data_IF_471601280061
#
_entry.id   IF_471601280061
#
_cell.length_a   1.000
_cell.length_b   1.000
_cell.length_c   1.000
_cell.angle_alpha   90.00
_cell.angle_beta   90.00
_cell.angle_gamma   90.00
#
_symmetry.space_group_name_H-M   'P 1'
#
loop_
_entity.id
_entity.type
_entity.pdbx_description
1 polymer ?
#
# COMPACT_ATOMS: atom_id res chain seq x y z
N UNK A 1 7.14 20.50 32.87
CA UNK A 1 5.89 19.92 31.89
C UNK A 1 6.26 20.27 30.59
N UNK A 2 6.52 19.34 29.81
CA UNK A 2 7.32 19.90 28.65
C UNK A 2 7.85 18.49 27.84
N UNK A 3 7.12 17.18 27.53
CA UNK A 3 7.88 16.36 26.35
C UNK A 3 7.14 15.27 25.98
N UNK A 4 6.00 15.98 24.83
CA UNK A 4 4.89 15.68 24.09
C UNK A 4 5.35 16.11 22.55
N UNK A 5 5.72 17.00 22.15
CA UNK A 5 5.49 17.64 20.56
C UNK A 5 6.76 16.65 19.90
N UNK A 6 7.38 15.90 20.10
CA UNK A 6 8.71 15.22 19.03
C UNK A 6 7.91 14.43 18.33
N UNK A 7 6.82 13.62 18.87
CA UNK A 7 5.98 11.98 18.40
C UNK A 7 5.07 12.86 17.45
N UNK A 8 4.47 13.83 17.80
CA UNK A 8 3.24 14.22 16.74
C UNK A 8 3.85 14.83 15.27
N UNK A 9 5.08 15.55 15.53
CA UNK A 9 5.69 15.80 14.24
C UNK A 9 5.65 14.47 13.41
N UNK A 10 6.67 13.28 13.91
CA UNK A 10 6.87 12.71 13.19
C UNK A 10 5.60 11.83 12.33
N UNK A 11 4.41 11.51 13.20
CA UNK A 11 3.46 10.66 12.82
C UNK A 11 3.23 11.95 11.63
N UNK A 12 2.78 13.11 11.79
CA UNK A 12 2.30 13.73 10.82
C UNK A 12 2.54 14.10 10.04
N UNK A 13 3.76 14.08 9.62
CA UNK A 13 4.77 13.94 8.55
C UNK A 13 4.90 12.56 7.83
N UNK A 14 4.38 11.66 8.45
CA UNK A 14 4.35 10.08 7.59
C UNK A 14 2.81 10.32 7.24
N UNK A 15 1.63 10.70 8.36
CA UNK A 15 0.44 10.79 7.48
C UNK A 15 0.34 11.51 5.54
N UNK A 16 0.55 12.89 5.94
CA UNK A 16 0.82 13.97 4.90
C UNK A 16 1.55 13.33 3.90
N UNK A 17 2.65 12.91 4.39
CA UNK A 17 3.19 11.95 3.03
C UNK A 17 2.90 10.98 2.23
N UNK A 18 1.95 9.72 3.06
CA UNK A 18 1.08 8.69 2.64
C UNK A 18 -0.05 9.85 1.91
N UNK A 19 -0.98 10.60 2.10
CA UNK A 19 -1.53 11.07 1.57
C UNK A 19 -1.82 11.66 0.27
N UNK A 20 -0.15 11.98 0.14
CA UNK A 20 0.24 12.87 -0.91
C UNK A 20 0.49 11.99 -2.09
N UNK A 21 1.32 10.49 -1.50
CA UNK A 21 1.51 9.10 -2.41
C UNK A 21 0.30 8.36 -2.80
N UNK A 22 -0.40 8.55 -1.57
CA UNK A 22 -2.20 8.00 -2.19
C UNK A 22 -2.64 8.96 -3.77
N UNK A 23 -2.47 10.53 -3.30
CA UNK A 23 -3.10 11.25 -4.28
C UNK A 23 -1.92 11.03 -5.73
N UNK A 24 -0.66 10.92 -5.70
CA UNK A 24 -0.29 10.91 -6.72
C UNK A 24 -0.01 9.16 -7.48
N UNK A 25 -0.31 8.19 -6.65
CA UNK A 25 -0.85 7.18 -6.81
C UNK A 25 -2.07 6.87 -7.96
N UNK A 26 -3.06 7.69 -7.20
CA UNK A 26 -4.32 7.46 -7.63
C UNK A 26 -4.42 8.15 -9.46
N UNK A 27 -4.11 9.73 -9.29
CA UNK A 27 -3.73 10.43 -10.64
C UNK A 27 -2.85 9.23 -11.57
N UNK A 28 -1.73 8.87 -11.38
CA UNK A 28 -0.97 7.91 -12.49
C UNK A 28 -2.19 6.67 -12.96
N UNK A 29 -2.73 6.25 -11.69
CA UNK A 29 -3.74 5.33 -12.22
C UNK A 29 -5.47 5.68 -12.66
N UNK A 30 -5.23 6.74 -12.37
CA UNK A 30 -6.64 6.80 -13.45
C UNK A 30 -6.04 8.23 -14.52
N UNK A 31 -5.06 8.09 -14.60
CA UNK A 31 -4.50 8.81 -16.08
C UNK A 31 -4.76 7.72 -17.17
N UNK A 32 -5.66 7.50 -17.83
CA UNK A 32 -5.59 7.27 -18.91
C UNK A 32 -6.22 7.95 -20.30
N UNK A 33 -4.74 7.59 -21.48
CA UNK A 33 -4.49 8.49 -22.40
C UNK A 33 -5.74 8.63 -23.77
N UNK A 34 -6.19 6.97 -23.51
CA UNK A 34 -7.52 6.58 -24.56
C UNK A 34 -8.79 7.00 -23.67
N UNK A 35 -9.13 6.77 -22.47
CA UNK A 35 -10.20 7.38 -22.01
C UNK A 35 -9.89 8.18 -20.51
N UNK A 36 -10.05 9.75 -21.20
CA UNK A 36 -9.94 10.44 -20.13
C UNK A 36 -11.12 10.09 -18.85
N UNK A 37 -12.51 9.91 -19.44
CA UNK A 37 -13.72 9.84 -18.59
C UNK A 37 -12.93 8.79 -16.55
N UNK A 38 -13.28 9.65 -15.77
CA UNK A 38 -13.28 8.94 -14.43
C UNK A 38 -14.60 7.59 -14.25
N UNK A 39 -14.55 7.09 -15.11
CA UNK A 39 -15.27 5.76 -14.30
C UNK A 39 -15.23 4.97 -13.08
N UNK A 40 -16.44 5.39 -12.40
CA UNK A 40 -16.46 4.79 -11.18
C UNK A 40 -15.99 3.56 -10.91
N UNK A 41 -15.90 2.92 -11.71
CA UNK A 41 -14.86 1.39 -11.67
C UNK A 41 -13.76 1.79 -11.40
N UNK A 42 -12.93 2.48 -12.24
CA UNK A 42 -11.50 2.86 -11.75
C UNK A 42 -11.62 3.81 -10.04
N UNK A 43 -12.45 4.52 -10.11
CA UNK A 43 -12.36 4.70 -8.19
C UNK A 43 -12.37 3.69 -7.19
N UNK A 44 -13.14 2.74 -7.51
CA UNK A 44 -13.55 1.78 -6.88
C UNK A 44 -12.36 0.86 -6.49
N UNK A 45 -11.97 0.11 -7.61
CA UNK A 45 -10.93 -0.38 -8.19
C UNK A 45 -9.55 0.06 -7.85
N UNK A 46 -9.13 1.61 -7.71
CA UNK A 46 -8.48 2.00 -7.03
C UNK A 46 -8.63 2.02 -5.15
N UNK A 47 -9.90 2.03 -4.68
CA UNK A 47 -9.78 2.25 -3.60
C UNK A 47 -9.77 0.55 -2.86
N UNK A 48 -9.98 -0.35 -3.62
CA UNK A 48 -9.45 -2.00 -3.24
C UNK A 48 -8.40 -1.85 -2.96
N UNK A 49 -7.03 -1.55 -4.37
CA UNK A 49 -6.23 -1.50 -3.76
C UNK A 49 -5.30 -0.76 -2.59
N UNK A 50 -6.17 0.24 -2.41
CA UNK A 50 -5.33 0.88 -1.90
C UNK A 50 -5.79 0.33 -0.33
N UNK A 51 -6.89 -0.18 0.20
CA UNK A 51 -7.01 -0.86 1.43
C UNK A 51 -6.07 -2.02 1.05
N UNK A 52 -5.98 -2.74 0.14
CA UNK A 52 -4.82 -3.87 0.53
C UNK A 52 -3.46 -3.77 0.82
N UNK A 53 -3.23 -2.65 0.37
CA UNK A 53 -1.92 -2.05 0.50
C UNK A 53 -2.10 -1.57 1.99
N UNK A 54 -2.99 -1.06 2.76
CA UNK A 54 -3.11 -0.53 3.71
C UNK A 54 -2.79 -1.45 4.94
N UNK A 55 -3.73 -2.62 4.44
CA UNK A 55 -3.22 -4.22 5.34
C UNK A 55 -1.56 -4.88 5.26
N UNK A 56 -1.64 -4.40 3.68
CA UNK A 56 -0.32 -5.38 3.78
C UNK A 56 0.96 -4.23 4.70
N UNK A 57 1.11 -2.54 4.52
CA UNK A 57 1.64 -1.91 5.25
C UNK A 57 1.36 -1.69 6.67
N UNK A 58 0.32 -1.71 7.25
CA UNK A 58 -0.07 -1.50 8.89
C UNK A 58 -0.48 -2.88 9.56
N UNK A 59 -0.28 -4.31 8.95
CA UNK A 59 -0.75 -5.47 9.31
C UNK A 59 -0.09 -6.44 9.07
N UNK A 60 0.23 -6.84 8.04
CA UNK A 60 1.16 -7.80 7.56
C UNK A 60 3.07 -7.23 8.36
N UNK A 61 3.36 -6.12 7.51
CA UNK A 61 4.39 -5.42 7.48
C UNK A 61 5.02 -5.43 9.01
N UNK A 62 4.72 -5.05 10.24
CA UNK A 62 4.72 -5.01 11.34
C UNK A 62 4.60 -6.59 11.87
N UNK A 63 3.76 -7.06 11.25
CA UNK A 63 3.64 -8.62 12.43
C UNK A 63 4.70 -9.59 11.88
N UNK A 64 4.71 -9.59 10.63
CA UNK A 64 5.88 -10.46 10.44
C UNK A 64 7.07 -10.09 9.50
N UNK A 65 7.02 -8.61 8.80
CA UNK A 65 8.52 -8.63 8.20
C UNK A 65 9.36 -8.56 9.07
N UNK A 66 9.26 -7.36 10.60
CA UNK A 66 9.87 -7.25 11.41
C UNK A 66 10.18 -8.11 12.58
N UNK A 67 9.33 -9.08 12.38
CA UNK A 67 9.79 -10.26 13.24
C UNK A 67 10.56 -11.28 12.24
N UNK A 68 11.18 -10.92 11.24
CA UNK A 68 12.36 -11.66 10.21
C UNK A 68 10.99 -12.72 9.88
N UNK A 69 10.25 -13.11 10.03
CA UNK A 69 9.46 -13.76 9.24
C UNK A 69 9.11 -14.21 8.10
N UNK A 70 10.05 -14.06 7.26
CA UNK A 70 10.04 -13.62 5.39
C UNK A 70 9.09 -14.17 4.75
N UNK A 71 9.10 -15.46 4.68
CA UNK A 71 8.43 -16.73 4.14
C UNK A 71 6.48 -16.32 4.32
N UNK A 72 6.17 -16.31 5.72
CA UNK A 72 5.07 -16.53 6.55
C UNK A 72 4.40 -14.45 6.19
N UNK A 73 5.14 -13.86 5.62
CA UNK A 73 5.08 -12.58 4.99
C UNK A 73 4.49 -12.28 3.42
N UNK A 74 5.66 -13.20 2.96
CA UNK A 74 4.99 -13.31 1.16
C UNK A 74 3.75 -14.38 1.60
N UNK A 75 3.71 -15.16 2.28
CA UNK A 75 2.49 -16.00 1.80
C UNK A 75 1.33 -15.16 1.88
N UNK A 76 1.28 -14.49 2.96
CA UNK A 76 -0.18 -13.40 3.52
C UNK A 76 -0.17 -12.11 2.18
N UNK A 77 0.95 -11.73 1.88
CA UNK A 77 0.51 -10.61 0.61
C UNK A 77 0.15 -11.45 0.18
N UNK A 78 0.87 -12.70 -0.63
CA UNK A 78 -0.01 -13.40 -2.15
C UNK A 78 -1.46 -13.86 -1.82
N UNK A 79 -1.52 -14.14 -0.21
CA UNK A 79 -3.21 -13.83 -0.22
C UNK A 79 -3.89 -12.78 -0.66
N UNK A 80 -3.27 -11.55 0.22
CA UNK A 80 -4.09 -10.24 0.26
C UNK A 80 -4.52 -10.17 -1.09
N UNK A 81 -3.50 -10.55 -2.23
CA UNK A 81 -3.30 -9.79 -3.53
C UNK A 81 -4.37 -11.00 -4.26
N UNK A 82 -4.31 -12.03 -4.23
CA UNK A 82 -5.46 -13.14 -4.66
C UNK A 82 -7.02 -12.74 -4.14
N UNK A 83 -7.01 -12.06 -2.94
CA UNK A 83 -8.78 -11.21 -2.46
C UNK A 83 -8.74 -10.16 -2.95
N UNK A 84 -7.91 -9.23 -3.69
CA UNK A 84 -7.78 -8.46 -4.15
C UNK A 84 -8.04 -8.23 -5.66
N UNK A 85 -7.83 -9.19 -6.39
CA UNK A 85 -8.26 -9.31 -7.74
C UNK A 85 -9.26 -10.58 -7.83
N UNK A 86 -9.69 -11.35 -6.78
CA UNK A 86 -11.13 -11.77 -6.41
C UNK A 86 -11.86 -10.84 -6.44
N UNK A 87 -11.92 -10.05 -5.74
CA UNK A 87 -13.13 -9.15 -5.00
C UNK A 87 -13.10 -7.43 -6.58
N UNK A 88 -12.55 -7.15 -7.54
CA UNK A 88 -12.23 -6.88 -8.74
C UNK A 88 -12.70 -7.57 -9.63
N UNK A 89 -12.72 -8.82 -9.86
CA UNK A 89 -13.27 -9.63 -10.61
C UNK A 89 -14.35 -9.98 -10.62
N UNK A 90 -14.90 -10.11 -9.66
CA UNK A 90 -16.00 -11.02 -9.00
C UNK A 90 -17.10 -10.20 -8.48
N UNK A 91 -16.72 -9.08 -7.93
CA UNK A 91 -17.86 -8.07 -7.43
C UNK A 91 -17.57 -6.78 -8.20
N UNK A 92 -16.57 -6.26 -8.56
CA UNK A 92 -16.28 -4.72 -9.84
C UNK A 92 -16.77 -5.18 -10.92
N UNK A 93 -16.30 -5.95 -11.52
CA UNK A 93 -16.60 -6.16 -13.17
C UNK A 93 -17.76 -6.22 -12.97
N UNK A 94 -18.60 -7.75 -12.35
CA UNK A 94 -19.75 -8.02 -12.57
C UNK A 94 -21.34 -6.73 -12.21
N UNK A 95 -20.77 -5.91 -11.65
CA UNK A 95 -21.73 -4.81 -11.24
C UNK A 95 -21.39 -3.86 -12.05
N UNK A 96 -20.21 -3.24 -12.43
CA UNK A 96 -20.35 -2.59 -13.53
C UNK A 96 -20.48 -2.66 -15.01
N UNK A 97 -19.45 -4.49 -15.25
CA UNK A 97 -20.26 -4.36 -16.71
C UNK A 97 -20.75 -5.75 -16.82
N UNK A 98 -22.04 -5.82 -16.46
CA UNK A 98 -22.78 -6.87 -16.28
C UNK A 98 -22.98 -8.01 -17.86
N UNK A 99 -22.66 -7.51 -18.93
CA UNK A 99 -22.47 -7.43 -20.26
C UNK A 99 -21.79 -8.15 -21.00
N UNK A 100 -20.56 -8.27 -20.16
CA UNK A 100 -19.35 -9.00 -20.95
C UNK A 100 -18.67 -10.17 -20.27
N UNK A 101 -19.35 -10.59 -19.42
CA UNK A 101 -19.13 -12.06 -18.52
C UNK A 101 -18.80 -12.82 -19.79
N UNK A 102 -17.33 -13.26 -19.47
CA UNK A 102 -16.35 -14.52 -20.23
C UNK A 102 -15.45 -13.47 -21.09
N UNK A 103 -15.30 -12.29 -21.62
CA UNK A 103 -15.19 -12.10 -23.03
C UNK A 103 -13.39 -11.34 -22.47
N UNK A 104 -13.44 -11.59 -21.98
CA UNK A 104 -11.92 -11.29 -21.95
C UNK A 104 -11.69 -11.54 -19.75
N UNK A 105 -11.05 -12.34 -19.51
CA UNK A 105 -10.47 -12.64 -18.36
C UNK A 105 -8.97 -12.54 -18.78
N UNK A 106 -8.17 -11.44 -18.97
CA UNK A 106 -6.98 -11.21 -19.69
C UNK A 106 -5.57 -12.14 -18.87
N UNK A 107 -6.02 -12.86 -17.99
CA UNK A 107 -5.32 -13.93 -17.46
C UNK A 107 -4.75 -12.84 -16.04
N UNK A 108 -4.61 -13.98 -14.90
CA UNK A 108 -4.51 -13.49 -13.38
C UNK A 108 -3.02 -12.89 -13.55
N UNK A 109 -2.16 -12.73 -14.28
CA UNK A 109 -1.36 -12.25 -14.98
C UNK A 109 -1.27 -10.60 -14.96
N UNK A 110 -2.34 -10.52 -15.87
CA UNK A 110 -2.65 -8.93 -16.05
C UNK A 110 -3.18 -8.10 -15.10
N UNK A 111 -4.10 -8.67 -14.57
CA UNK A 111 -4.64 -8.41 -12.85
C UNK A 111 -3.69 -7.96 -11.65
N UNK A 112 -2.37 -8.98 -11.92
CA UNK A 112 -1.57 -8.94 -10.97
C UNK A 112 -0.51 -7.82 -11.49
N UNK A 113 -0.20 -7.21 -12.41
CA UNK A 113 0.17 -6.50 -13.17
C UNK A 113 -0.43 -5.03 -13.18
N UNK A 114 -1.21 -4.81 -12.61
CA UNK A 114 -2.58 -4.23 -12.48
C UNK A 114 -2.58 -3.60 -10.66
N UNK A 115 -2.17 -4.22 -9.99
CA UNK A 115 -2.09 -4.43 -8.85
C UNK A 115 -0.93 -4.01 -7.99
N UNK A 116 -0.02 -4.48 -8.63
CA UNK A 116 1.71 -5.13 -8.28
C UNK A 116 2.28 -3.61 -8.00
N UNK A 117 1.89 -2.71 -9.20
CA UNK A 117 2.71 -1.51 -8.92
C UNK A 117 2.60 -0.55 -7.85
N UNK A 118 1.47 -0.82 -7.45
CA UNK A 118 0.47 0.30 -6.51
C UNK A 118 1.20 -0.48 -5.23
N UNK A 119 1.20 -1.66 -5.01
CA UNK A 119 0.94 -2.45 -3.80
C UNK A 119 2.90 -2.45 -3.37
N UNK A 120 3.73 -2.34 -4.55
CA UNK A 120 4.91 -2.44 -4.49
C UNK A 120 5.35 -0.98 -4.10
N UNK A 121 4.57 -0.35 -4.68
CA UNK A 121 5.26 1.59 -4.28
C UNK A 121 4.87 2.24 -2.89
N UNK A 122 3.25 2.01 -2.74
CA UNK A 122 2.92 1.92 -1.54
C UNK A 122 3.74 1.39 -0.16
N UNK A 123 3.80 -0.09 -0.33
CA UNK A 123 4.84 -0.63 0.73
C UNK A 123 6.35 -0.44 0.59
N UNK A 124 7.08 -0.32 -0.45
CA UNK A 124 8.31 -0.15 -1.23
C UNK A 124 8.41 1.68 0.29
N UNK A 125 7.75 2.73 -0.21
CA UNK A 125 7.99 4.07 0.23
C UNK A 125 7.33 3.58 1.93
N UNK A 126 6.62 3.10 2.92
CA UNK A 126 6.63 2.49 3.95
C UNK A 126 7.64 1.92 4.39
N UNK A 127 8.30 1.13 3.84
CA UNK A 127 9.18 0.51 3.96
C UNK A 127 10.56 1.35 4.11
N UNK A 128 10.93 2.32 2.98
CA UNK A 128 11.94 2.98 3.64
C UNK A 128 11.58 4.24 4.14
N UNK A 129 10.77 4.44 5.00
CA UNK A 129 10.35 5.41 6.01
C UNK A 129 10.40 4.97 7.26
N UNK A 130 9.85 3.82 7.31
CA UNK A 130 10.72 3.18 8.36
C UNK A 130 12.10 2.96 8.65
N UNK A 131 12.51 2.39 7.54
CA UNK A 131 13.89 2.22 7.88
C UNK A 131 14.71 3.62 8.39
N UNK A 132 14.04 4.51 7.22
CA UNK A 132 14.94 6.05 7.82
C UNK A 132 14.93 6.68 9.19
N UNK A 133 13.58 6.16 10.42
CA UNK A 133 13.32 6.41 11.50
C UNK A 133 13.92 5.55 12.67
N UNK A 134 14.40 4.14 11.97
CA UNK A 134 15.27 3.54 12.71
C UNK A 134 16.62 3.87 12.82
N UNK A 135 17.45 4.26 11.45
CA UNK A 135 18.39 4.86 11.17
C UNK A 135 18.88 6.02 12.04
N UNK A 136 17.71 7.05 12.66
CA UNK A 136 17.93 8.46 13.43
C UNK A 136 17.78 8.00 14.23
N UNK A 137 17.50 6.92 15.63
CA UNK A 137 16.99 6.90 16.29
C UNK A 137 18.65 5.89 17.13
N UNK A 138 19.39 5.75 16.36
CA UNK A 138 21.04 4.61 16.57
C UNK A 138 21.74 6.28 16.75
N UNK A 139 22.30 7.37 17.11
CA UNK A 139 22.83 8.24 16.84
C UNK A 139 22.46 8.59 18.63
N UNK A 140 21.47 8.66 18.75
CA UNK A 140 20.44 8.96 20.35
C UNK A 140 20.18 7.60 21.27
N UNK A 141 20.73 6.95 21.24
CA UNK A 141 20.85 5.41 21.91
C UNK A 141 22.46 5.45 22.32
N UNK A 142 23.20 5.40 21.29
CA UNK A 142 24.67 5.87 21.62
C UNK A 142 25.13 6.90 22.58
N UNK A 143 24.62 8.03 22.32
CA UNK A 143 25.00 9.23 23.06
C UNK A 143 24.50 8.77 24.63
N UNK A 144 23.61 8.30 24.71
CA UNK A 144 22.96 8.29 26.37
C UNK A 144 24.18 6.89 26.73
N UNK A 145 23.94 6.08 26.13
CA UNK A 145 25.45 4.97 26.31
C UNK A 145 27.28 5.32 26.84
N UNK A 146 27.27 7.06 26.45
CA UNK A 146 28.75 7.62 26.52
C UNK A 146 28.36 8.61 27.65
N UNK A 147 27.83 8.68 28.12
CA UNK A 147 27.32 9.64 29.55
C UNK A 147 27.05 8.96 30.88
N UNK A 148 27.24 6.94 30.76
CA UNK A 148 27.46 6.61 32.35
C UNK A 148 28.63 5.77 31.95
#
# INVERSE_FOLDING_TARGET
MAQKFSFLNSTYKEVVFQIVLHIVLFLFFSFDKNQPEIQAFKIIAFLNYALGALVINYILLPYFFYRKKYFLFFLYVVLVVSVIIMLEELVLERVFYPTTRGRYFPGVIYSLLDVMPVIMILAGFKFAWDASKKQLEVPRLKKVNYYF
#
